data_IF_656188462565
#
_entry.id   IF_656188462565
#
_cell.length_a   1.000
_cell.length_b   1.000
_cell.length_c   1.000
_cell.angle_alpha   90.00
_cell.angle_beta   90.00
_cell.angle_gamma   90.00
#
_symmetry.space_group_name_H-M   'P 1'
#
loop_
_entity.id
_entity.type
_entity.pdbx_description
1 polymer ?
#
# COMPACT_ATOMS: atom_id res chain seq x y z
N UNK A 1 -4.80 -46.42 8.24
CA UNK A 1 -5.12 -47.37 8.12
C UNK A 1 -4.70 -48.31 9.15
N UNK A 2 -3.84 -48.31 9.61
CA UNK A 2 -3.46 -49.82 10.75
C UNK A 2 -3.60 -49.06 11.92
N UNK A 3 -3.38 -48.14 12.63
CA UNK A 3 -4.11 -47.77 13.86
C UNK A 3 -5.33 -47.89 13.98
N UNK A 4 -6.50 -47.98 13.21
CA UNK A 4 -7.50 -48.33 13.65
C UNK A 4 -8.08 -49.38 13.41
N UNK A 5 -7.48 -50.54 12.66
CA UNK A 5 -7.36 -52.47 12.35
C UNK A 5 -6.64 -52.83 14.17
N UNK A 6 -5.78 -52.22 14.49
CA UNK A 6 -5.18 -52.71 16.17
C UNK A 6 -5.98 -51.87 17.05
N UNK A 7 -6.84 -50.98 17.03
CA UNK A 7 -7.74 -50.35 18.00
C UNK A 7 -8.55 -51.36 17.73
N UNK A 8 -9.81 -52.22 16.81
CA UNK A 8 -10.69 -53.07 16.48
C UNK A 8 -10.54 -54.51 16.86
N UNK A 9 -9.49 -55.07 16.44
CA UNK A 9 -8.57 -56.00 16.81
C UNK A 9 -7.95 -56.41 17.92
N UNK A 10 -7.28 -55.56 18.64
CA UNK A 10 -6.30 -56.00 19.43
C UNK A 10 -6.34 -54.89 20.67
N UNK A 11 -7.03 -54.09 20.99
CA UNK A 11 -7.03 -52.84 21.94
C UNK A 11 -6.45 -53.26 23.07
N UNK A 12 -6.28 -54.10 23.70
CA UNK A 12 -5.56 -54.48 24.61
C UNK A 12 -4.01 -54.65 24.31
N UNK A 13 -3.46 -55.38 23.90
CA UNK A 13 -2.70 -55.05 23.09
C UNK A 13 -1.50 -53.77 22.54
N UNK A 14 -2.36 -53.27 22.18
CA UNK A 14 -2.29 -51.97 21.57
C UNK A 14 -1.52 -51.14 22.87
N UNK A 15 -2.78 -51.03 23.66
CA UNK A 15 -2.72 -50.05 24.99
C UNK A 15 -1.70 -50.72 25.89
N UNK A 16 -0.95 -51.96 26.31
CA UNK A 16 -0.07 -52.49 27.04
C UNK A 16 1.27 -51.66 26.24
N UNK A 17 1.53 -51.69 24.56
CA UNK A 17 2.50 -51.52 24.06
C UNK A 17 2.87 -50.11 24.38
N UNK A 18 1.79 -49.26 24.29
CA UNK A 18 1.47 -47.66 24.55
C UNK A 18 1.98 -47.35 26.10
N UNK A 19 1.67 -48.00 26.78
CA UNK A 19 2.18 -47.97 28.42
C UNK A 19 3.29 -48.27 28.68
N UNK A 20 4.00 -49.33 27.88
CA UNK A 20 5.76 -49.98 27.50
C UNK A 20 6.36 -49.08 27.18
N UNK A 21 6.12 -48.22 25.97
CA UNK A 21 7.06 -47.41 25.91
C UNK A 21 6.32 -45.69 25.72
N UNK A 22 5.71 -45.29 27.16
CA UNK A 22 5.38 -44.34 27.48
C UNK A 22 4.46 -43.59 26.22
N UNK A 23 4.35 -43.95 25.50
CA UNK A 23 3.38 -43.08 24.53
C UNK A 23 1.90 -42.72 25.27
N UNK A 24 1.28 -42.14 24.51
CA UNK A 24 -0.24 -41.72 25.15
C UNK A 24 -1.12 -42.78 23.92
N UNK A 25 -1.85 -43.30 24.61
CA UNK A 25 -2.84 -43.82 23.73
C UNK A 25 -3.52 -43.27 22.37
N UNK A 26 -3.75 -43.02 21.26
CA UNK A 26 -4.54 -42.57 20.52
C UNK A 26 -6.01 -43.25 19.80
N UNK A 27 -6.24 -43.90 20.53
CA UNK A 27 -7.45 -44.50 20.38
C UNK A 27 -8.66 -43.66 20.46
N UNK A 28 -9.50 -43.57 19.72
CA UNK A 28 -11.01 -42.80 19.44
C UNK A 28 -11.68 -42.81 21.14
N UNK A 29 -11.71 -43.72 21.90
CA UNK A 29 -12.23 -43.81 23.11
C UNK A 29 -11.10 -43.14 24.10
N UNK A 30 -10.25 -44.00 24.28
CA UNK A 30 -9.24 -43.20 25.39
C UNK A 30 -9.13 -41.53 24.83
N UNK A 31 -9.20 -41.08 23.58
CA UNK A 31 -8.60 -39.79 23.51
C UNK A 31 -10.23 -38.53 24.00
N UNK A 32 -11.16 -39.35 23.28
CA UNK A 32 -12.53 -39.04 23.94
C UNK A 32 -12.61 -38.57 25.47
N UNK A 33 -11.87 -39.91 26.77
CA UNK A 33 -12.23 -40.02 27.90
C UNK A 33 -11.26 -38.86 28.75
N UNK A 34 -9.89 -38.47 27.73
CA UNK A 34 -8.53 -37.21 28.12
C UNK A 34 -9.75 -36.02 27.78
N UNK A 35 -9.80 -35.88 26.40
CA UNK A 35 -10.75 -34.51 25.86
C UNK A 35 -11.97 -34.48 27.25
N UNK A 36 -12.77 -35.59 27.51
CA UNK A 36 -13.60 -35.41 29.06
C UNK A 36 -13.15 -35.12 30.54
N UNK A 37 -12.36 -35.42 30.85
CA UNK A 37 -11.17 -35.14 32.04
C UNK A 37 -10.89 -33.46 31.60
N UNK A 38 -10.43 -33.28 30.96
CA UNK A 38 -9.95 -32.21 30.19
C UNK A 38 -11.15 -31.23 30.10
N UNK A 39 -12.16 -31.15 29.77
CA UNK A 39 -13.28 -30.19 29.79
C UNK A 39 -13.85 -30.05 31.23
N UNK A 40 -13.73 -30.80 32.04
CA UNK A 40 -13.84 -30.97 33.39
C UNK A 40 -13.01 -30.51 34.19
N UNK A 41 -11.89 -30.55 33.94
CA UNK A 41 -10.62 -29.66 34.29
C UNK A 41 -10.32 -28.20 33.97
N UNK A 42 -10.88 -27.76 32.97
CA UNK A 42 -11.58 -26.34 32.28
C UNK A 42 -12.75 -25.89 33.36
N UNK A 43 -12.32 -26.17 34.88
CA UNK A 43 -13.22 -25.02 35.22
C UNK A 43 -12.96 -23.65 34.53
N UNK A 44 -13.66 -22.57 34.87
CA UNK A 44 -14.11 -21.07 34.97
C UNK A 44 -12.87 -20.64 34.46
N UNK A 45 -12.65 -19.60 33.61
CA UNK A 45 -11.43 -19.04 33.37
C UNK A 45 -11.34 -18.11 34.42
N UNK A 46 -11.30 -18.00 35.36
CA UNK A 46 -11.70 -17.07 36.08
C UNK A 46 -10.28 -16.98 37.42
N UNK A 47 -10.10 -18.18 37.75
CA UNK A 47 -8.71 -18.50 38.21
C UNK A 47 -7.22 -18.48 37.94
N UNK A 48 -7.13 -17.99 36.77
CA UNK A 48 -6.17 -17.30 35.95
C UNK A 48 -6.30 -15.65 36.10
N UNK A 49 -7.59 -15.07 36.32
CA UNK A 49 -7.24 -13.28 36.35
C UNK A 49 -7.23 -13.36 37.58
N UNK A 50 -6.59 -12.52 38.34
CA UNK A 50 -6.03 -11.99 39.41
C UNK A 50 -7.15 -11.10 40.05
N UNK A 51 -7.38 -10.86 41.13
CA UNK A 51 -8.24 -9.89 41.88
C UNK A 51 -8.11 -8.43 41.07
N UNK A 52 -9.02 -8.36 40.52
CA UNK A 52 -8.97 -7.39 39.47
C UNK A 52 -9.20 -5.52 40.31
N UNK A 53 -8.28 -5.08 40.61
CA UNK A 53 -7.65 -3.90 41.19
C UNK A 53 -8.82 -2.62 40.88
N UNK A 54 -9.88 -2.44 41.38
CA UNK A 54 -10.63 -1.42 40.84
C UNK A 54 -10.09 0.04 40.46
N UNK A 55 -9.19 0.27 41.15
CA UNK A 55 -8.64 1.24 41.05
C UNK A 55 -7.93 1.48 39.56
N UNK A 56 -7.87 0.61 38.60
CA UNK A 56 -7.54 0.65 37.34
C UNK A 56 -8.13 0.65 36.42
N UNK A 57 -9.54 0.55 36.70
CA UNK A 57 -10.71 0.17 35.47
C UNK A 57 -10.91 2.16 35.00
N UNK A 58 -10.20 1.74 33.53
CA UNK A 58 -10.92 3.17 32.51
C UNK A 58 -11.94 3.50 32.85
N UNK A 59 -12.35 5.01 33.35
CA UNK A 59 -13.66 5.54 33.00
C UNK A 59 -14.19 4.86 32.12
N UNK A 60 -15.86 4.28 32.26
CA UNK A 60 -16.35 3.92 31.31
C UNK A 60 -16.87 5.11 30.25
N UNK A 61 -16.85 4.74 28.73
CA UNK A 61 -17.20 5.55 27.54
C UNK A 61 -18.44 6.38 28.04
N UNK A 62 -18.57 7.59 28.11
CA UNK A 62 -19.45 8.61 28.18
C UNK A 62 -19.65 9.47 27.39
N UNK A 63 -20.58 9.81 25.98
CA UNK A 63 -20.46 10.72 25.09
C UNK A 63 -20.57 12.12 26.12
N UNK A 64 -20.90 12.48 26.84
CA UNK A 64 -20.63 13.41 27.39
C UNK A 64 -19.56 13.73 28.20
N UNK A 65 -18.99 13.02 28.75
CA UNK A 65 -17.80 12.85 29.24
C UNK A 65 -16.74 13.57 28.17
N UNK A 66 -17.07 12.45 27.20
CA UNK A 66 -15.71 12.82 25.86
C UNK A 66 -16.10 14.20 25.19
N UNK A 67 -17.34 14.55 25.25
CA UNK A 67 -17.77 16.39 24.76
C UNK A 67 -17.35 17.24 26.13
N UNK A 68 -16.73 17.12 26.99
CA UNK A 68 -16.69 17.95 27.98
C UNK A 68 -15.10 17.77 27.54
N UNK A 69 -14.51 16.50 27.95
CA UNK A 69 -12.79 16.67 27.92
C UNK A 69 -12.40 17.10 26.63
N UNK A 70 -13.34 17.30 25.42
CA UNK A 70 -12.82 17.71 23.76
C UNK A 70 -12.62 19.29 23.75
N UNK A 71 -13.70 19.68 24.55
CA UNK A 71 -14.29 21.16 25.26
C UNK A 71 -13.13 22.19 25.76
N UNK A 72 -12.54 21.30 26.87
CA UNK A 72 -11.47 21.57 28.02
C UNK A 72 -10.36 21.52 27.11
N UNK A 73 -10.18 20.75 26.01
CA UNK A 73 -9.01 20.31 25.27
C UNK A 73 -8.79 21.48 24.31
N UNK A 74 -10.47 22.02 23.74
CA UNK A 74 -10.07 22.97 22.87
C UNK A 74 -9.60 24.33 22.93
N UNK A 75 -10.35 24.44 24.43
CA UNK A 75 -9.90 25.53 25.15
C UNK A 75 -8.47 25.71 25.71
N UNK A 76 -7.94 24.85 26.63
CA UNK A 76 -6.53 24.80 26.44
C UNK A 76 -5.22 24.77 25.37
N UNK A 77 -5.97 24.82 24.17
CA UNK A 77 -5.11 24.77 23.31
C UNK A 77 -5.22 25.62 22.29
N UNK A 78 -6.30 26.57 22.30
CA UNK A 78 -6.85 27.29 21.75
C UNK A 78 -7.35 27.28 20.15
N UNK A 79 -7.88 26.23 20.25
CA UNK A 79 -7.93 25.31 18.85
C UNK A 79 -9.11 26.16 17.92
N UNK A 80 -9.23 26.10 16.92
CA UNK A 80 -10.57 27.24 16.12
C UNK A 80 -12.16 25.69 16.48
N UNK A 81 -13.17 26.32 16.71
CA UNK A 81 -13.95 25.53 17.16
C UNK A 81 -14.51 24.66 15.62
N UNK A 82 -14.07 25.55 14.61
CA UNK A 82 -14.07 24.41 12.98
C UNK A 82 -13.18 22.94 13.47
N UNK A 83 -12.19 22.52 14.43
CA UNK A 83 -11.40 21.64 14.66
C UNK A 83 -12.11 20.11 14.53
N UNK A 84 -13.29 20.30 15.48
CA UNK A 84 -14.56 19.13 15.06
C UNK A 84 -15.02 18.48 14.52
N UNK A 85 -15.18 19.57 13.18
CA UNK A 85 -15.36 19.13 11.81
C UNK A 85 -14.41 18.59 11.16
N UNK A 86 -12.91 18.62 11.28
CA UNK A 86 -12.36 18.27 9.81
C UNK A 86 -12.02 16.98 10.16
N UNK A 87 -12.13 16.48 9.06
CA UNK A 87 -12.57 15.04 8.83
C UNK A 87 -11.09 13.76 9.38
N UNK A 88 -9.57 15.01 9.60
CA UNK A 88 -8.80 13.95 10.14
C UNK A 88 -8.76 14.07 11.28
N UNK A 89 -9.22 15.08 12.16
CA UNK A 89 -9.84 14.80 13.76
C UNK A 89 -10.70 13.20 13.78
N UNK A 90 -11.81 13.54 13.25
CA UNK A 90 -12.80 12.11 13.70
C UNK A 90 -11.82 11.04 13.42
N UNK A 91 -11.08 10.86 12.21
CA UNK A 91 -10.40 9.74 11.95
C UNK A 91 -9.16 9.47 13.43
N UNK A 92 -8.57 10.16 13.69
CA UNK A 92 -8.01 10.19 14.98
C UNK A 92 -8.64 9.83 16.34
N UNK A 93 -9.96 10.29 16.35
CA UNK A 93 -11.06 10.05 17.51
C UNK A 93 -11.34 8.53 17.04
N UNK A 94 -12.22 8.04 16.19
CA UNK A 94 -12.06 6.87 15.67
C UNK A 94 -10.91 5.42 15.72
N UNK A 95 -9.85 6.30 15.83
CA UNK A 95 -8.76 5.28 16.01
C UNK A 95 -8.37 4.91 17.11
N UNK A 96 -8.57 6.13 18.04
CA UNK A 96 -8.07 6.41 19.45
C UNK A 96 -9.36 4.98 20.36
N UNK A 97 -10.84 5.00 19.96
CA UNK A 97 -11.87 5.10 20.16
C UNK A 97 -11.98 3.66 20.54
N UNK A 98 -11.20 2.72 18.98
CA UNK A 98 -10.42 1.51 19.37
C UNK A 98 -9.84 0.92 19.52
N UNK A 99 -9.25 1.64 20.12
CA UNK A 99 -7.76 1.34 20.93
C UNK A 99 -8.16 0.65 22.70
N UNK A 100 -7.57 -1.01 22.39
CA UNK A 100 -8.15 -1.65 23.54
C UNK A 100 -6.83 -0.88 25.12
N UNK A 101 -6.09 -0.11 24.52
CA UNK A 101 -4.92 0.14 25.19
C UNK A 101 -4.66 1.44 25.40
N UNK A 102 -3.75 1.81 26.54
CA UNK A 102 -3.49 2.88 26.60
C UNK A 102 -2.60 3.96 25.37
N UNK A 103 -3.11 4.86 24.87
CA UNK A 103 -2.47 5.05 23.28
C UNK A 103 -0.82 5.88 23.81
N UNK A 104 0.11 5.62 23.14
CA UNK A 104 0.90 6.17 23.77
C UNK A 104 1.53 7.18 22.41
N UNK A 105 1.32 8.19 23.11
CA UNK A 105 1.38 9.71 21.72
C UNK A 105 3.13 9.97 21.92
N UNK A 106 3.56 10.38 20.83
CA UNK A 106 4.67 10.55 20.20
C UNK A 106 5.43 11.42 20.79
N UNK A 107 6.59 11.83 21.64
CA UNK A 107 7.16 13.12 21.99
C UNK A 107 7.03 14.27 21.00
N UNK A 108 7.60 15.54 21.71
CA UNK A 108 7.34 16.43 20.75
C UNK A 108 9.01 16.48 19.37
N UNK A 109 9.76 15.79 20.41
CA UNK A 109 11.10 15.48 19.31
C UNK A 109 10.63 14.12 18.19
N UNK A 110 10.02 13.35 18.23
CA UNK A 110 9.73 12.47 17.71
C UNK A 110 8.26 12.98 16.70
N UNK A 111 7.18 13.64 17.00
CA UNK A 111 6.26 14.36 16.44
C UNK A 111 6.97 14.85 14.90
N UNK A 112 7.87 16.12 15.49
CA UNK A 112 8.60 16.59 14.69
C UNK A 112 9.21 15.83 13.70
N UNK A 113 10.37 15.33 14.11
CA UNK A 113 10.96 14.38 13.07
C UNK A 113 9.86 13.65 11.64
N UNK A 114 8.37 13.04 12.74
CA UNK A 114 7.46 12.33 11.82
C UNK A 114 7.20 13.60 10.50
N UNK A 115 6.83 14.69 10.80
CA UNK A 115 6.19 15.39 10.18
C UNK A 115 7.60 15.68 8.97
N UNK A 116 8.44 16.27 9.09
CA UNK A 116 9.29 16.33 8.61
C UNK A 116 9.50 15.05 7.48
N UNK A 117 9.88 14.10 7.92
CA UNK A 117 9.95 13.04 7.36
C UNK A 117 8.46 12.67 6.29
N UNK A 118 7.54 12.76 6.87
CA UNK A 118 6.31 12.98 5.96
C UNK A 118 6.54 13.87 4.85
N UNK A 119 6.82 15.31 5.07
CA UNK A 119 7.11 16.31 4.24
C UNK A 119 8.02 15.85 2.89
N UNK A 120 9.32 15.11 3.50
CA UNK A 120 10.23 14.67 2.60
C UNK A 120 9.66 13.70 1.33
N UNK A 121 8.82 12.59 1.73
CA UNK A 121 8.49 11.85 1.06
C UNK A 121 7.63 12.68 -0.02
N UNK A 122 6.33 12.78 0.34
CA UNK A 122 5.60 13.92 -0.75
C UNK A 122 6.30 14.42 -1.50
N UNK A 123 7.62 15.92 -1.00
CA UNK A 123 8.27 16.06 -2.19
C UNK A 123 9.21 14.85 -2.84
N UNK A 124 9.68 14.03 -2.53
CA UNK A 124 10.34 13.11 -3.58
C UNK A 124 8.79 12.32 -4.30
N UNK A 125 8.00 12.10 -4.24
CA UNK A 125 6.85 11.42 -4.39
C UNK A 125 6.21 12.82 -5.98
N UNK A 126 6.81 13.94 -5.63
CA UNK A 126 6.44 14.68 -6.84
C UNK A 126 7.31 15.19 -7.85
N UNK A 127 8.55 14.92 -7.19
CA UNK A 127 9.73 14.84 -7.93
C UNK A 127 9.61 13.89 -8.85
N UNK A 128 9.61 12.85 -8.18
CA UNK A 128 9.00 11.65 -9.24
C UNK A 128 8.03 11.52 -10.22
N UNK A 129 7.29 12.34 -10.21
CA UNK A 129 6.05 12.40 -10.80
C UNK A 129 6.38 13.43 -12.21
N UNK A 130 6.91 14.20 -11.38
CA UNK A 130 7.48 15.53 -12.23
C UNK A 130 8.46 15.44 -13.18
N UNK A 131 9.80 14.25 -13.00
CA UNK A 131 10.67 13.94 -13.80
C UNK A 131 10.19 12.99 -15.07
N UNK A 132 8.94 12.02 -14.92
CA UNK A 132 8.17 11.81 -15.78
C UNK A 132 7.72 13.01 -16.99
N UNK A 133 7.33 13.81 -16.60
CA UNK A 133 6.69 14.96 -17.59
C UNK A 133 7.80 15.56 -18.35
N UNK A 134 9.24 15.66 -17.27
CA UNK A 134 10.47 16.20 -18.22
C UNK A 134 10.69 15.89 -18.76
N UNK A 135 11.20 14.24 -18.81
CA UNK A 135 11.79 13.21 -19.66
C UNK A 135 10.11 13.04 -21.05
N UNK A 136 9.53 13.05 -21.12
CA UNK A 136 8.27 12.80 -22.00
C UNK A 136 8.49 14.39 -22.57
N UNK A 137 8.23 15.75 -22.04
CA UNK A 137 8.48 16.76 -23.14
C UNK A 137 10.20 16.90 -24.14
N UNK A 138 10.84 16.40 -23.55
CA UNK A 138 12.37 16.85 -24.27
C UNK A 138 12.13 15.38 -25.46
N UNK A 139 11.75 14.22 -25.11
CA UNK A 139 11.98 13.39 -26.06
C UNK A 139 10.68 13.58 -27.25
N UNK A 140 9.29 14.37 -26.61
CA UNK A 140 8.56 14.94 -27.79
C UNK A 140 8.98 16.31 -28.48
N UNK A 141 9.83 17.04 -28.06
CA UNK A 141 10.14 18.40 -28.33
C UNK A 141 11.81 17.98 -29.18
N UNK A 142 12.61 16.52 -29.09
CA UNK A 142 13.60 16.53 -30.08
C UNK A 142 12.93 15.31 -30.93
N UNK A 143 11.70 14.93 -30.90
CA UNK A 143 11.19 14.02 -32.18
C UNK A 143 10.83 15.37 -32.91
N UNK A 144 9.98 15.67 -32.45
CA UNK A 144 9.57 17.36 -33.57
C UNK A 144 10.27 17.86 -34.37
N UNK A 145 11.68 18.57 -33.53
CA UNK A 145 12.87 19.06 -34.63
C UNK A 145 13.44 18.08 -35.14
N UNK A 146 13.61 16.63 -35.18
CA UNK A 146 14.32 16.13 -36.01
C UNK A 146 12.90 15.32 -37.05
N UNK A 147 12.14 15.00 -37.04
CA UNK A 147 10.70 15.21 -38.19
C UNK A 147 10.50 16.37 -39.06
N UNK A 148 11.07 17.62 -38.27
CA UNK A 148 11.06 18.76 -38.84
C UNK A 148 12.03 19.10 -39.61
N UNK A 149 13.52 18.79 -39.46
CA UNK A 149 14.97 18.96 -40.05
C UNK A 149 14.29 17.51 -41.26
N UNK A 150 13.89 16.38 -41.05
CA UNK A 150 13.66 15.55 -42.13
C UNK A 150 13.09 16.04 -43.40
N UNK A 151 11.72 16.64 -43.04
CA UNK A 151 11.14 17.22 -43.61
C UNK A 151 11.69 18.44 -44.58
N UNK A 152 12.12 19.45 -43.90
CA UNK A 152 12.97 20.46 -45.37
C UNK A 152 14.38 19.80 -45.70
N UNK A 153 14.90 18.80 -45.14
CA UNK A 153 15.91 18.13 -46.11
C UNK A 153 15.21 17.46 -47.06
N UNK A 154 14.01 16.84 -46.64
CA UNK A 154 13.02 16.33 -48.22
C UNK A 154 12.73 17.10 -49.04
N UNK A 155 11.89 18.44 -48.51
CA UNK A 155 11.56 19.40 -49.52
C UNK A 155 12.53 20.21 -50.34
N UNK A 156 13.71 20.26 -49.94
CA UNK A 156 15.26 20.95 -50.46
C UNK A 156 15.54 20.05 -51.66
N UNK A 157 15.80 18.27 -50.83
CA UNK A 157 15.47 17.74 -52.37
C UNK A 157 15.03 17.44 -53.06
N UNK A 158 13.74 17.83 -52.53
CA UNK A 158 12.79 17.86 -54.14
C UNK A 158 12.40 19.15 -55.26
N UNK A 159 12.81 20.51 -54.54
CA UNK A 159 12.91 21.66 -55.24
C UNK A 159 14.47 21.20 -55.88
N UNK A 160 15.65 20.51 -55.62
CA UNK A 160 16.54 20.67 -56.25
C UNK A 160 16.46 19.97 -57.53
N UNK A 161 15.66 18.62 -57.71
CA UNK A 161 15.34 17.66 -58.18
C UNK A 161 14.44 18.79 -59.93
N UNK A 162 13.91 19.12 -59.12
CA UNK A 162 13.05 20.22 -60.41
C UNK A 162 13.98 21.35 -61.00
N UNK A 163 14.96 21.91 -60.29
CA UNK A 163 15.59 22.77 -61.02
C UNK A 163 16.34 22.27 -61.74
N UNK A 164 16.87 20.75 -61.90
CA UNK A 164 17.90 20.17 -62.38
C UNK A 164 17.29 19.59 -63.92
N UNK A 165 15.67 19.28 -63.35
CA UNK A 165 14.90 18.77 -64.89
C UNK A 165 14.88 19.57 -65.77
N UNK A 166 14.97 21.32 -65.27
CA UNK A 166 14.55 22.36 -66.56
C UNK A 166 16.19 23.06 -67.09
N UNK A 167 17.02 22.06 -66.34
CA UNK A 167 18.27 22.52 -67.30
C UNK A 167 18.35 21.10 -68.59
N UNK A 168 17.99 20.17 -68.63
CA UNK A 168 17.89 18.98 -69.41
C UNK A 168 17.25 19.54 -70.96
N UNK A 169 16.18 20.97 -70.88
CA UNK A 169 15.73 20.69 -72.06
C UNK A 169 16.89 22.11 -72.99
N UNK A 170 17.75 21.21 -73.43
CA UNK A 170 18.93 22.29 -74.35
C UNK A 170 18.11 23.08 -75.53
N UNK A 171 18.02 24.43 -75.61
CA UNK A 171 17.87 25.21 -76.63
C UNK A 171 17.65 24.31 -77.85
N UNK A 172 16.51 24.24 -78.65
CA UNK A 172 16.34 23.85 -80.18
C UNK A 172 16.49 24.96 -81.28
N UNK A 173 17.84 24.86 -81.40
CA UNK A 173 18.43 25.42 -82.30
C UNK A 173 17.71 25.53 -83.42
N UNK A 174 17.02 26.21 -83.98
CA UNK A 174 16.16 26.29 -85.67
C UNK A 174 17.25 27.04 -86.43
N UNK A 175 17.79 26.34 -87.55
CA UNK A 175 19.33 27.07 -87.95
C UNK A 175 18.30 27.19 -89.72
N UNK A 176 16.91 27.13 -89.94
CA UNK A 176 17.03 27.28 -90.90
C UNK A 176 16.46 28.28 -91.52
N UNK A 177 17.01 30.25 -92.50
CA UNK A 177 16.82 30.68 -92.82
C UNK A 177 17.67 31.78 -93.33
N UNK A 178 18.52 31.04 -94.39
CA UNK A 178 18.63 31.86 -95.69
C UNK A 178 17.54 32.87 -96.26
N UNK A 179 16.88 34.11 -96.96
CA UNK A 179 18.49 33.98 -98.29
C UNK A 179 18.77 35.61 -98.52
N UNK A 180 19.49 35.36 -99.63
CA UNK A 180 19.94 36.42 -100.85
C UNK A 180 19.67 37.93 -100.04
N UNK A 181 21.04 38.42 -100.41
CA UNK A 181 21.60 38.98 -101.58
C UNK A 181 22.85 39.23 -102.16
#
# INVERSE_FOLDING_TARGET
TLRRHAAAVHPCHYRKWCDSNRFDSMLPEDSKKRKRIEKDRQSLVIDHFGPEDPTTKPIPFSEKALRTAALEWMIATDQPIQVFKHPTFTKMLDIASRANRSIQLPSPKQSRAQVIKMFKQQLCSLRDRLNVTFFFFFFLFFSFLFFSFLFFSFLFAFKFTDILSCSLVGPHCDWRSQPDM
#
